data_IF_748948659157
#
_entry.id   IF_748948659157
#
_cell.length_a   1.000
_cell.length_b   1.000
_cell.length_c   1.000
_cell.angle_alpha   90.00
_cell.angle_beta   90.00
_cell.angle_gamma   90.00
#
_symmetry.space_group_name_H-M   'P 1'
#
loop_
_entity.id
_entity.type
_entity.pdbx_description
1 polymer ?
#
# COMPACT_ATOMS: atom_id res chain seq x y z
N UNK A 1 -14.93 -8.55 -24.99
CA UNK A 1 -15.53 -7.35 -25.08
C UNK A 1 -16.55 -7.39 -23.80
N UNK A 2 -15.89 -6.06 -22.96
CA UNK A 2 -16.84 -6.60 -21.80
C UNK A 2 -18.01 -5.22 -22.16
N UNK A 3 -19.65 -5.05 -21.68
CA UNK A 3 -20.60 -3.83 -21.68
C UNK A 3 -21.83 -3.85 -20.71
N UNK A 4 -21.56 -3.11 -19.30
CA UNK A 4 -22.42 -3.13 -18.54
C UNK A 4 -24.06 -3.56 -19.14
N UNK A 5 -24.63 -4.06 -18.38
CA UNK A 5 -25.91 -3.87 -18.92
C UNK A 5 -26.59 -2.91 -17.95
N UNK A 6 -27.23 -1.90 -18.84
CA UNK A 6 -28.32 -0.78 -18.47
C UNK A 6 -29.76 -1.11 -17.30
N UNK A 7 -30.28 -2.46 -17.06
CA UNK A 7 -31.07 -2.50 -16.40
C UNK A 7 -30.49 -3.72 -15.23
N UNK A 8 -29.29 -3.17 -14.96
CA UNK A 8 -28.80 -4.18 -13.84
C UNK A 8 -27.67 -2.71 -13.23
N UNK A 9 -27.19 -2.09 -13.77
CA UNK A 9 -26.37 -0.93 -13.39
C UNK A 9 -27.65 0.27 -13.81
N UNK A 10 -27.25 1.04 -12.86
CA UNK A 10 -27.75 2.54 -12.70
C UNK A 10 -26.69 3.65 -13.31
N UNK A 11 -25.98 3.23 -13.68
CA UNK A 11 -24.73 4.09 -13.91
C UNK A 11 -23.83 3.44 -14.73
N UNK A 12 -23.57 3.28 -16.48
CA UNK A 12 -22.50 2.76 -17.03
C UNK A 12 -21.30 3.95 -17.10
N UNK A 13 -21.32 4.93 -17.00
CA UNK A 13 -20.39 6.33 -17.27
C UNK A 13 -19.05 6.21 -16.23
N UNK A 14 -18.35 5.16 -16.32
CA UNK A 14 -17.14 5.33 -14.97
C UNK A 14 -16.21 6.22 -15.47
N UNK A 15 -15.98 7.19 -15.14
CA UNK A 15 -15.23 8.57 -15.59
C UNK A 15 -13.40 7.70 -15.45
N UNK A 16 -12.69 8.48 -16.51
CA UNK A 16 -11.62 8.00 -17.03
C UNK A 16 -10.33 7.45 -15.86
N UNK A 17 -10.69 8.34 -14.81
CA UNK A 17 -9.64 8.59 -13.30
C UNK A 17 -9.80 6.79 -12.68
N UNK A 18 -11.10 6.57 -12.95
CA UNK A 18 -10.93 5.12 -12.11
C UNK A 18 -10.43 4.17 -12.78
N UNK A 19 -10.24 4.14 -14.24
CA UNK A 19 -8.96 3.43 -14.96
C UNK A 19 -7.56 3.25 -14.44
N UNK A 20 -7.08 5.10 -14.54
CA UNK A 20 -6.37 5.12 -14.65
C UNK A 20 -5.42 5.08 -12.99
N UNK A 21 -6.44 5.13 -11.93
CA UNK A 21 -6.05 5.03 -10.76
C UNK A 21 -5.90 2.95 -10.69
N UNK A 22 -6.90 2.24 -10.86
CA UNK A 22 -6.61 1.39 -10.57
C UNK A 22 -5.26 0.48 -11.52
N UNK A 23 -5.09 0.97 -12.66
CA UNK A 23 -3.86 0.46 -13.44
C UNK A 23 -2.75 1.22 -12.55
N UNK A 24 -2.78 2.26 -12.17
CA UNK A 24 -1.35 2.51 -11.32
C UNK A 24 -1.27 1.82 -10.32
N UNK A 25 -2.55 1.63 -9.73
CA UNK A 25 -2.15 0.54 -8.25
C UNK A 25 -1.53 -0.63 -8.54
N UNK A 26 -2.39 -1.13 -9.87
CA UNK A 26 -1.44 -2.62 -10.22
C UNK A 26 0.06 -2.83 -10.35
N UNK A 27 0.44 -1.71 -11.06
CA UNK A 27 1.88 -0.78 -11.88
C UNK A 27 3.35 -0.92 -10.66
N UNK A 28 2.16 -0.05 -9.29
CA UNK A 28 2.97 0.10 -7.92
C UNK A 28 3.68 -1.35 -7.45
N UNK A 29 2.72 -2.43 -7.23
CA UNK A 29 2.75 -3.78 -6.73
C UNK A 29 3.02 -5.01 -7.57
N UNK A 30 2.99 -4.57 -8.98
CA UNK A 30 4.29 -5.33 -9.95
C UNK A 30 5.41 -5.03 -10.53
N UNK A 31 6.10 -4.88 -9.65
CA UNK A 31 7.62 -4.09 -9.86
C UNK A 31 7.74 -4.73 -11.44
N UNK A 32 8.23 -3.74 -12.26
CA UNK A 32 9.04 -4.36 -13.72
C UNK A 32 7.84 -4.60 -14.62
N UNK A 33 6.82 -4.67 -14.54
CA UNK A 33 5.36 -4.89 -15.43
C UNK A 33 4.72 -3.50 -15.84
N UNK A 34 5.05 -3.25 -17.19
CA UNK A 34 4.56 -2.15 -17.74
C UNK A 34 3.01 -2.31 -18.38
N UNK A 35 1.64 -1.62 -17.69
CA UNK A 35 0.66 -1.13 -17.94
C UNK A 35 -0.18 -0.58 -19.14
N UNK A 36 -0.73 -0.83 -19.70
CA UNK A 36 -1.35 0.60 -20.94
C UNK A 36 -2.89 0.71 -21.13
N UNK A 37 -2.89 1.59 -21.10
CA UNK A 37 -4.42 1.95 -21.02
C UNK A 37 -4.86 2.53 -22.39
N UNK A 38 -5.10 2.08 -23.05
CA UNK A 38 -6.16 2.65 -24.46
C UNK A 38 -7.46 3.27 -24.15
N UNK A 39 -7.40 4.58 -23.71
CA UNK A 39 -8.78 5.05 -24.16
C UNK A 39 -8.86 5.73 -25.28
N UNK A 40 -10.52 5.04 -25.92
CA UNK A 40 -10.82 5.42 -27.33
C UNK A 40 -11.41 6.95 -27.32
N UNK A 41 -10.88 7.69 -28.03
CA UNK A 41 -11.53 8.84 -28.02
C UNK A 41 -12.09 9.67 -29.73
N UNK A 42 -11.96 8.59 -30.53
CA UNK A 42 -12.73 8.92 -31.87
C UNK A 42 -12.85 7.44 -32.20
N UNK A 43 -13.03 7.15 -33.74
CA UNK A 43 -13.04 5.98 -34.59
C UNK A 43 -11.72 4.95 -34.74
N UNK A 44 -10.46 5.86 -34.35
CA UNK A 44 -9.30 5.36 -34.78
C UNK A 44 -8.41 6.21 -33.83
N UNK A 45 -8.46 6.98 -32.83
CA UNK A 45 -8.25 8.00 -32.35
C UNK A 45 -8.04 7.56 -30.69
N UNK A 46 -6.56 7.20 -29.85
CA UNK A 46 -6.85 6.42 -28.47
C UNK A 46 -5.98 7.11 -27.51
N UNK A 47 -6.87 7.92 -27.00
CA UNK A 47 -5.05 8.45 -25.92
C UNK A 47 -4.62 7.19 -25.18
N UNK A 48 -3.34 7.05 -24.77
CA UNK A 48 -2.44 5.92 -24.43
C UNK A 48 -1.62 7.12 -22.95
N UNK A 49 -1.88 6.05 -21.71
CA UNK A 49 -1.38 5.92 -20.63
C UNK A 49 -0.68 5.11 -20.27
N UNK A 50 0.70 5.44 -19.90
CA UNK A 50 1.53 4.25 -19.21
C UNK A 50 1.99 4.09 -17.86
N UNK A 51 2.50 3.20 -17.34
CA UNK A 51 2.53 3.20 -15.91
C UNK A 51 3.60 1.52 -15.70
N UNK A 52 4.91 2.25 -15.16
CA UNK A 52 5.95 1.09 -15.14
C UNK A 52 6.81 1.65 -13.89
N UNK A 53 6.75 0.84 -12.72
CA UNK A 53 7.82 1.14 -11.53
C UNK A 53 8.82 -0.04 -11.67
N UNK A 54 9.74 0.02 -12.05
CA UNK A 54 10.89 -0.99 -12.06
C UNK A 54 11.56 -1.69 -10.81
N UNK A 55 11.26 -0.76 -9.48
CA UNK A 55 11.41 -0.98 -8.28
C UNK A 55 10.24 -1.27 -7.60
N UNK A 56 9.01 -1.16 -8.27
CA UNK A 56 7.57 -1.18 -8.02
C UNK A 56 7.38 -0.04 -6.29
N UNK A 57 7.27 -0.31 -5.40
CA UNK A 57 6.59 0.23 -4.40
C UNK A 57 8.20 1.24 -3.90
N UNK A 58 9.37 1.06 -4.40
CA UNK A 58 10.14 2.24 -4.45
C UNK A 58 10.24 3.03 -5.02
N UNK A 59 10.02 3.23 -6.04
CA UNK A 59 10.36 3.96 -7.29
C UNK A 59 8.76 4.97 -6.84
N UNK A 60 7.40 4.47 -6.59
CA UNK A 60 6.12 4.78 -6.17
C UNK A 60 6.64 5.76 -5.16
N UNK A 61 7.02 5.35 -3.64
CA UNK A 61 7.65 6.19 -3.04
C UNK A 61 8.62 7.67 -3.29
N UNK A 62 9.31 7.41 -3.90
CA UNK A 62 10.39 8.56 -4.53
C UNK A 62 9.91 9.33 -5.47
N UNK A 63 8.90 8.97 -6.48
CA UNK A 63 8.40 9.77 -7.15
C UNK A 63 6.85 10.16 -6.62
N UNK A 64 6.50 10.03 -5.53
CA UNK A 64 5.32 10.83 -4.92
C UNK A 64 6.50 11.90 -3.71
N UNK A 65 7.34 11.18 -3.06
CA UNK A 65 7.97 12.22 -2.09
C UNK A 65 8.90 13.07 -2.99
N UNK A 66 9.50 13.23 -3.94
CA UNK A 66 10.65 14.06 -4.55
C UNK A 66 11.07 14.18 -3.29
N UNK A 67 12.18 15.67 -3.48
CA UNK A 67 13.10 16.31 -2.41
C UNK A 67 12.09 16.61 -1.52
N UNK A 68 11.28 16.62 -0.86
CA UNK A 68 10.56 16.44 -0.06
C UNK A 68 11.03 15.46 1.25
N UNK A 69 11.51 14.07 0.67
CA UNK A 69 12.28 13.34 2.27
C UNK A 69 13.11 14.15 2.67
N UNK A 70 13.00 13.51 3.98
CA UNK A 70 14.20 13.29 4.95
C UNK A 70 15.27 12.46 5.24
N UNK A 71 14.76 11.09 4.50
CA UNK A 71 15.53 10.66 4.30
C UNK A 71 15.61 9.65 2.61
N UNK A 72 16.68 8.91 2.54
CA UNK A 72 16.47 7.92 1.70
C UNK A 72 15.03 6.88 1.61
N UNK A 73 14.62 6.45 0.51
CA UNK A 73 13.45 5.47 1.06
C UNK A 73 14.38 4.39 1.07
N UNK A 74 13.91 3.30 2.27
CA UNK A 74 14.62 2.34 3.02
C UNK A 74 12.91 1.17 2.52
N UNK A 75 14.12 0.22 2.04
CA UNK A 75 13.05 -1.08 1.53
C UNK A 75 13.28 -1.87 2.49
N UNK A 76 12.34 -3.27 3.16
CA UNK A 76 12.01 -4.34 3.52
C UNK A 76 11.62 -5.41 3.07
N UNK A 77 11.96 -6.51 3.03
CA UNK A 77 11.28 -7.53 2.03
C UNK A 77 11.55 -8.99 3.14
N UNK A 78 10.39 -9.65 3.11
CA UNK A 78 10.74 -10.39 4.40
C UNK A 78 9.44 -12.09 4.13
N UNK A 79 9.74 -12.92 4.60
CA UNK A 79 8.71 -14.11 4.10
C UNK A 79 8.71 -14.79 5.79
N UNK A 80 7.45 -15.13 6.28
CA UNK A 80 7.09 -16.02 7.06
C UNK A 80 6.21 -17.13 7.09
N UNK A 81 6.10 -17.96 7.59
CA UNK A 81 4.53 -18.92 8.03
C UNK A 81 3.46 -18.78 8.82
N UNK A 82 2.64 -18.87 8.98
CA UNK A 82 1.87 -18.61 10.02
C UNK A 82 0.78 -19.59 9.66
N UNK A 83 -0.21 -19.80 10.81
CA UNK A 83 -1.19 -21.17 11.13
C UNK A 83 -2.10 -20.48 12.50
N UNK A 84 -3.28 -20.22 11.85
CA UNK A 84 -4.50 -19.92 12.73
C UNK A 84 -4.74 -20.42 13.49
N UNK A 85 -4.29 -22.31 13.46
CA UNK A 85 -4.67 -22.89 14.74
C UNK A 85 -3.72 -24.16 14.45
N UNK A 86 -3.51 -25.01 15.36
CA UNK A 86 -2.81 -25.95 15.57
C UNK A 86 -3.23 -27.39 14.46
N UNK A 87 -4.42 -27.54 14.40
CA UNK A 87 -5.05 -27.89 13.46
C UNK A 87 -5.80 -27.84 11.95
N UNK A 88 -4.44 -26.74 11.72
CA UNK A 88 -5.10 -25.55 10.45
C UNK A 88 -4.33 -25.94 9.50
N UNK A 89 -3.53 -26.14 8.15
CA UNK A 89 -2.50 -26.29 7.45
C UNK A 89 -1.76 -24.60 7.88
N UNK A 90 -0.63 -24.94 7.21
CA UNK A 90 0.57 -23.98 7.86
C UNK A 90 0.10 -23.16 6.18
N UNK A 91 0.34 -21.37 6.77
CA UNK A 91 0.36 -20.70 5.11
C UNK A 91 1.69 -20.13 5.08
N UNK A 92 2.16 -19.40 3.94
CA UNK A 92 2.93 -17.99 3.92
C UNK A 92 2.27 -16.77 3.47
N UNK A 93 3.01 -15.73 4.47
CA UNK A 93 3.16 -14.73 4.11
C UNK A 93 4.51 -13.96 3.96
N UNK A 94 4.46 -13.60 2.44
CA UNK A 94 5.55 -12.43 1.91
C UNK A 94 5.18 -11.00 1.82
N UNK A 95 5.73 -10.23 2.46
CA UNK A 95 6.08 -8.82 2.56
C UNK A 95 6.77 -7.83 2.25
N UNK A 96 6.45 -7.09 1.46
CA UNK A 96 7.43 -5.87 0.90
C UNK A 96 6.65 -4.75 1.77
N UNK A 97 7.98 -3.81 2.48
CA UNK A 97 7.37 -2.51 3.10
C UNK A 97 8.55 -1.66 2.49
N UNK A 98 7.98 -0.68 1.71
CA UNK A 98 9.16 0.51 1.40
C UNK A 98 8.77 1.96 2.48
N UNK A 99 9.46 2.97 2.76
CA UNK A 99 9.13 3.93 3.82
C UNK A 99 10.19 4.70 3.45
N UNK A 100 9.31 5.99 4.01
CA UNK A 100 10.80 7.17 3.83
C UNK A 100 9.69 7.90 4.77
N UNK A 101 10.49 9.30 6.08
CA UNK A 101 9.71 9.98 6.26
C UNK A 101 9.86 11.49 5.67
N UNK A 102 8.51 12.15 5.64
CA UNK A 102 8.50 13.47 5.56
C UNK A 102 7.59 14.86 6.12
N UNK A 103 8.09 15.38 6.33
CA UNK A 103 7.13 16.67 7.06
C UNK A 103 6.26 17.67 6.18
N UNK A 104 6.05 17.28 4.94
CA UNK A 104 5.15 17.92 3.50
C UNK A 104 4.45 16.54 3.44
N UNK A 105 4.68 15.41 2.89
CA UNK A 105 4.32 14.54 2.73
C UNK A 105 3.51 13.25 3.03
N UNK A 106 2.29 13.14 3.01
CA UNK A 106 1.91 11.73 4.24
C UNK A 106 1.93 11.20 3.48
N UNK A 107 1.62 9.27 2.93
CA UNK A 107 1.27 8.39 2.33
C UNK A 107 1.11 7.24 3.14
N UNK A 108 -0.17 6.41 3.43
CA UNK A 108 0.11 5.22 4.08
C UNK A 108 -1.03 4.31 3.03
N UNK A 109 -0.20 3.19 2.36
CA UNK A 109 -1.37 2.45 1.03
C UNK A 109 -0.63 1.44 1.97
N UNK A 110 -1.39 0.28 1.46
CA UNK A 110 -2.18 -1.24 2.05
C UNK A 110 -2.31 -2.34 0.92
N UNK A 111 -1.49 -3.06 0.30
CA UNK A 111 -2.06 -3.96 -0.64
C UNK A 111 -2.16 -5.50 0.11
N UNK A 112 -2.81 -6.30 -0.77
CA UNK A 112 -2.98 -7.35 0.11
C UNK A 112 -3.52 -8.47 -1.46
N UNK A 113 -2.55 -9.23 -2.00
CA UNK A 113 -2.46 -10.36 -3.05
C UNK A 113 -2.76 -8.99 -4.09
N UNK A 114 -2.01 -8.47 -4.55
CA UNK A 114 -1.81 -7.18 -5.07
C UNK A 114 -3.47 -6.52 -5.57
N UNK A 115 -4.38 -6.27 -4.32
CA UNK A 115 -5.39 -5.70 -3.92
C UNK A 115 -5.08 -4.37 -3.26
N UNK A 116 -5.46 -3.31 -3.73
CA UNK A 116 -5.58 -1.76 -2.51
C UNK A 116 -6.32 -2.16 -1.33
N UNK A 117 -6.15 -2.13 -0.34
CA UNK A 117 -6.63 -2.17 0.78
C UNK A 117 -7.50 -0.68 0.79
N UNK A 118 -8.84 -0.08 0.58
CA UNK A 118 -9.01 1.27 0.98
C UNK A 118 -8.98 1.57 2.48
N UNK A 119 -9.64 0.52 3.43
CA UNK A 119 -9.61 0.70 4.82
C UNK A 119 -8.67 -0.18 5.10
N UNK A 120 -7.15 -0.22 4.99
CA UNK A 120 -5.90 -0.45 5.18
C UNK A 120 -6.04 -2.15 5.94
N UNK A 121 -7.14 -2.43 6.85
CA UNK A 121 -7.34 -3.89 7.70
C UNK A 121 -5.80 -4.28 8.30
N UNK A 122 -5.51 -5.97 7.93
CA UNK A 122 -4.97 -6.53 8.85
C UNK A 122 -3.44 -5.20 8.62
N UNK A 123 -2.51 -5.39 7.89
CA UNK A 123 -1.74 -5.03 7.37
C UNK A 123 -1.46 -3.49 8.48
N UNK A 124 -2.09 -2.45 7.47
CA UNK A 124 -2.20 -1.18 8.71
C UNK A 124 -2.41 -1.55 10.06
N UNK A 125 -3.14 -2.50 10.90
CA UNK A 125 -3.08 -2.61 12.16
C UNK A 125 -1.86 -3.30 12.22
N UNK A 126 -1.10 -4.34 12.06
CA UNK A 126 0.13 -4.71 11.86
C UNK A 126 1.65 -3.85 11.90
N UNK A 127 1.61 -2.82 10.65
CA UNK A 127 2.19 -1.55 11.12
C UNK A 127 1.94 -0.72 11.73
N UNK A 128 0.97 -0.30 12.36
CA UNK A 128 0.87 0.38 13.58
C UNK A 128 1.50 0.20 14.78
N UNK A 129 0.87 -1.21 15.18
CA UNK A 129 1.39 -2.05 16.17
C UNK A 129 2.94 -2.10 16.23
N UNK A 130 4.08 -2.33 15.28
CA UNK A 130 5.55 -2.54 14.64
C UNK A 130 5.80 -1.03 15.31
N UNK A 131 5.79 -0.27 14.52
CA UNK A 131 6.28 1.66 14.86
C UNK A 131 6.27 1.68 16.27
N UNK A 132 4.51 1.63 16.62
CA UNK A 132 4.43 2.44 18.27
C UNK A 132 5.18 1.30 19.37
N UNK A 133 5.80 0.04 18.93
CA UNK A 133 6.25 -1.11 19.56
C UNK A 133 7.91 -0.63 19.84
N UNK A 134 8.00 -0.77 18.46
CA UNK A 134 9.35 -0.25 18.45
C UNK A 134 10.16 0.55 18.79
N UNK A 135 9.68 2.04 18.44
CA UNK A 135 10.01 3.58 18.92
C UNK A 135 9.89 3.37 20.58
N UNK A 136 9.26 2.72 21.41
CA UNK A 136 9.07 2.82 22.71
C UNK A 136 9.55 2.16 23.38
N UNK A 137 10.27 0.99 22.72
CA UNK A 137 11.03 0.35 23.34
C UNK A 137 12.62 0.87 23.30
N UNK A 138 12.89 1.76 22.10
CA UNK A 138 14.02 2.02 21.79
C UNK A 138 14.20 3.42 23.16
N UNK A 139 13.20 4.33 23.19
CA UNK A 139 12.72 5.32 24.09
C UNK A 139 12.96 5.39 25.05
N UNK A 140 12.72 4.12 25.56
CA UNK A 140 12.35 2.98 27.05
C UNK A 140 14.53 2.96 27.17
N UNK A 141 14.51 2.13 26.28
CA UNK A 141 16.08 1.74 26.73
C UNK A 141 17.45 2.93 26.04
N UNK A 142 16.80 3.62 25.84
CA UNK A 142 17.62 4.97 25.70
C UNK A 142 17.27 5.98 26.54
N UNK A 143 16.67 5.76 27.61
CA UNK A 143 15.81 7.11 28.48
C UNK A 143 15.68 7.92 27.85
N UNK A 144 14.77 8.03 26.66
CA UNK A 144 14.50 9.22 25.98
C UNK A 144 13.06 9.98 26.47
N UNK A 145 12.50 9.35 26.97
CA UNK A 145 11.34 9.61 28.07
C UNK A 145 11.74 10.35 29.07
N UNK A 146 11.19 11.67 28.87
CA UNK A 146 10.98 13.21 29.90
C UNK A 146 10.21 12.14 31.02
N UNK A 147 10.05 12.77 32.41
CA UNK A 147 8.94 12.31 33.70
C UNK A 147 7.30 12.55 33.17
N UNK A 148 7.04 13.83 32.10
CA UNK A 148 5.71 14.20 32.01
C UNK A 148 5.19 13.69 30.59
N UNK A 149 5.89 13.04 29.99
CA UNK A 149 5.69 12.22 28.44
C UNK A 149 4.90 10.55 28.54
N UNK A 150 3.61 11.01 28.06
CA UNK A 150 2.91 9.94 27.55
C UNK A 150 3.56 8.87 26.88
N UNK A 151 3.75 7.49 26.87
CA UNK A 151 3.75 6.96 25.81
C UNK A 151 3.40 6.79 24.67
N UNK A 152 4.56 7.06 23.66
CA UNK A 152 4.26 7.45 22.21
C UNK A 152 2.83 6.31 21.50
N UNK A 153 2.32 7.25 20.66
CA UNK A 153 1.03 6.66 19.66
C UNK A 153 1.53 6.57 18.38
N UNK A 154 0.54 5.76 17.55
CA UNK A 154 0.78 5.32 15.85
C UNK A 154 0.85 7.45 16.11
N UNK A 155 -0.34 8.03 16.27
CA UNK A 155 -0.29 9.18 15.60
C UNK A 155 0.88 10.66 15.50
N UNK A 156 1.72 10.24 16.86
CA UNK A 156 2.81 10.98 16.72
C UNK A 156 3.83 10.73 15.53
N UNK A 157 3.90 9.72 14.79
CA UNK A 157 4.72 8.53 13.18
C UNK A 157 3.78 9.15 12.55
N UNK A 158 2.54 9.19 12.57
CA UNK A 158 1.91 9.25 11.28
C UNK A 158 1.74 10.16 10.81
N UNK A 159 2.65 11.68 11.48
CA UNK A 159 2.01 13.06 10.34
C UNK A 159 3.43 13.19 9.78
N UNK A 160 4.25 11.76 10.01
CA UNK A 160 5.99 12.15 8.71
C UNK A 160 6.11 11.08 8.11
N UNK A 161 5.02 10.15 8.30
CA UNK A 161 5.89 9.04 7.31
C UNK A 161 4.70 8.57 6.03
N UNK A 162 5.63 8.29 5.37
CA UNK A 162 5.75 7.88 3.48
C UNK A 162 5.92 6.27 3.46
N UNK A 163 4.68 5.63 3.58
CA UNK A 163 4.71 3.80 3.69
C UNK A 163 3.51 3.67 2.40
N UNK A 164 4.78 2.48 2.20
CA UNK A 164 3.53 1.57 0.92
C UNK A 164 3.38 -0.21 1.33
N UNK A 165 2.87 -0.36 2.09
CA UNK A 165 2.75 -1.90 2.27
C UNK A 165 1.98 -3.12 1.31
N UNK A 166 2.85 -3.93 1.05
CA UNK A 166 2.44 -4.43 0.08
C UNK A 166 2.58 -6.35 0.38
N UNK A 167 1.22 -6.74 0.92
CA UNK A 167 1.61 -8.30 1.52
C UNK A 167 0.81 -9.38 0.53
N UNK A 168 1.27 -10.87 0.49
CA UNK A 168 0.89 -11.84 -0.54
C UNK A 168 0.33 -12.94 0.85
N UNK A 169 -0.68 -13.55 0.91
CA UNK A 169 -0.83 -14.58 1.50
C UNK A 169 -1.31 -15.97 0.49
N UNK A 170 -1.16 -16.71 0.67
CA UNK A 170 -1.94 -17.99 0.24
C UNK A 170 -2.73 -18.70 0.79
N UNK A 171 -3.42 -18.24 2.22
CA UNK A 171 -4.32 -18.02 2.92
C UNK A 171 -4.85 -16.48 3.20
N UNK A 172 -6.26 -16.53 2.53
CA UNK A 172 -6.49 -14.54 2.96
C UNK A 172 -8.69 -15.13 3.14
N UNK A 173 -8.48 -14.29 4.36
CA UNK A 173 -10.11 -14.45 4.55
C UNK A 173 -10.49 -12.78 3.98
N UNK A 174 -11.18 -12.39 3.03
CA UNK A 174 -11.93 -10.70 3.19
C UNK A 174 -13.10 -10.85 3.68
N UNK A 175 -13.24 -9.98 5.16
CA UNK A 175 -14.86 -9.80 5.92
C UNK A 175 -15.54 -9.20 4.89
N UNK A 176 -15.60 -8.52 4.17
CA UNK A 176 -16.80 -7.95 2.88
C UNK A 176 -16.26 -8.44 1.59
N UNK A 177 -17.27 -9.39 0.71
CA UNK A 177 -17.02 -9.47 -0.07
C UNK A 177 -18.80 -9.17 -0.81
N UNK A 178 -19.24 -7.45 -0.45
CA UNK A 178 -20.22 -7.64 -0.95
C UNK A 178 -20.31 -6.27 -1.76
#
# INVERSE_FOLDING_TARGET
RWKPDIKVFTDIDIPLEYYQETILRQSVVNAGIKFVLRNQTGEKSFDKYEYCYENGIVDYIKEFVGDDAFSSVQFWQGERKGRDRADLPEYKVKLNVALCFSNKKQLKEYYHNSSFLEHGGAPEKAVKSAFVSQIDSYLKANSKYLKSDSKINFQDVEDCLVLVSSSFSTQTSYENQT
#
